data_IF_837059540016
#
_entry.id   IF_837059540016
#
_cell.length_a   1.000
_cell.length_b   1.000
_cell.length_c   1.000
_cell.angle_alpha   90.00
_cell.angle_beta   90.00
_cell.angle_gamma   90.00
#
_symmetry.space_group_name_H-M   'P 1'
#
loop_
_entity.id
_entity.type
_entity.pdbx_description
1 polymer ?
#
# COMPACT_ATOMS: atom_id res chain seq x y z
N UNK A 1 67.99 27.66 -2.04
CA UNK A 1 67.45 26.08 -2.00
C UNK A 1 65.90 26.32 -1.88
N UNK A 2 65.49 25.63 -3.15
CA UNK A 2 64.02 25.48 -3.36
C UNK A 2 63.06 25.13 -2.08
N UNK A 3 61.78 25.57 -1.58
CA UNK A 3 60.86 25.14 -1.36
C UNK A 3 60.02 24.00 -2.74
N UNK A 4 60.03 22.75 -2.06
CA UNK A 4 59.19 21.71 -3.03
C UNK A 4 57.41 22.11 -2.95
N UNK A 5 56.82 21.89 -3.57
CA UNK A 5 55.32 22.18 -3.55
C UNK A 5 54.90 20.73 -3.65
N UNK A 6 54.11 20.19 -2.66
CA UNK A 6 53.28 18.79 -2.49
C UNK A 6 51.93 19.56 -2.85
N UNK A 7 51.28 19.81 -4.19
CA UNK A 7 50.25 19.68 -4.50
C UNK A 7 49.33 18.34 -4.38
N UNK A 8 48.82 17.93 -3.10
CA UNK A 8 47.65 17.20 -2.57
C UNK A 8 46.91 17.38 -3.52
N UNK A 9 46.18 16.98 -4.71
CA UNK A 9 45.16 16.97 -5.31
C UNK A 9 44.02 16.50 -4.67
N UNK A 10 43.49 17.27 -3.99
CA UNK A 10 41.93 16.67 -3.09
C UNK A 10 40.91 16.70 -4.31
N UNK A 11 41.44 15.09 -5.38
CA UNK A 11 39.66 14.71 -5.95
C UNK A 11 38.34 14.61 -5.25
N UNK A 12 37.78 15.76 -5.17
CA UNK A 12 36.24 15.56 -4.72
C UNK A 12 35.37 14.52 -5.66
N UNK A 13 35.47 13.16 -5.17
CA UNK A 13 35.03 12.58 -5.95
C UNK A 13 33.26 12.42 -5.79
N UNK A 14 32.77 12.99 -6.59
CA UNK A 14 31.42 13.45 -6.43
C UNK A 14 30.41 12.68 -6.72
N UNK A 15 29.51 12.32 -5.80
CA UNK A 15 28.33 11.29 -5.59
C UNK A 15 27.63 10.92 -7.09
N UNK A 16 28.09 9.58 -6.76
CA UNK A 16 27.48 8.77 -7.78
C UNK A 16 27.15 6.99 -7.13
N UNK A 17 25.89 6.87 -6.58
CA UNK A 17 25.77 5.47 -6.24
C UNK A 17 25.84 4.26 -7.07
N UNK A 18 27.14 4.16 -7.00
CA UNK A 18 28.10 2.41 -7.68
C UNK A 18 28.23 1.83 -6.02
N UNK A 19 27.97 0.50 -6.86
CA UNK A 19 28.38 -0.12 -5.57
C UNK A 19 29.69 0.23 -6.05
N UNK A 20 30.64 -1.17 -4.65
CA UNK A 20 31.92 -0.88 -4.77
C UNK A 20 32.68 -2.03 -5.74
N UNK A 21 33.50 -1.66 -6.48
CA UNK A 21 33.63 -2.55 -7.45
C UNK A 21 34.03 -4.11 -7.61
N UNK A 22 34.03 -4.18 -6.00
CA UNK A 22 34.84 -6.24 -5.48
C UNK A 22 33.21 -6.38 -5.53
N UNK A 23 32.38 -5.84 -5.24
CA UNK A 23 31.25 -6.32 -4.94
C UNK A 23 30.46 -7.18 -5.58
N UNK A 24 30.44 -7.70 -7.12
CA UNK A 24 30.07 -8.45 -7.99
C UNK A 24 30.79 -10.02 -7.84
N UNK A 25 32.39 -9.34 -7.81
CA UNK A 25 33.57 -10.29 -8.20
C UNK A 25 33.02 -11.34 -6.85
N UNK A 26 32.71 -10.73 -5.33
CA UNK A 26 33.16 -10.81 -4.45
C UNK A 26 31.51 -12.11 -3.94
N UNK A 27 30.73 -11.48 -5.16
CA UNK A 27 29.01 -12.04 -4.53
C UNK A 27 29.08 -13.61 -5.64
N UNK A 28 30.36 -14.07 -5.97
CA UNK A 28 29.97 -15.47 -6.67
C UNK A 28 30.29 -16.63 -5.60
N UNK A 29 31.15 -16.17 -4.55
CA UNK A 29 31.48 -17.09 -3.82
C UNK A 29 30.17 -17.40 -2.88
N UNK A 30 30.30 -18.66 -2.61
CA UNK A 30 29.37 -19.38 -1.34
C UNK A 30 29.30 -18.73 -0.24
N UNK A 31 27.96 -18.68 0.48
CA UNK A 31 27.53 -18.06 1.69
C UNK A 31 29.03 -18.62 3.00
N UNK A 32 29.25 -19.59 2.61
CA UNK A 32 30.34 -20.15 3.86
C UNK A 32 31.15 -19.09 4.14
N UNK A 33 31.89 -19.25 2.40
CA UNK A 33 33.58 -18.54 2.45
C UNK A 33 33.15 -17.03 2.83
N UNK A 34 31.77 -16.12 2.86
CA UNK A 34 31.29 -15.03 3.19
C UNK A 34 31.25 -14.76 4.17
N UNK A 35 30.42 -15.64 5.17
CA UNK A 35 30.68 -15.44 6.36
C UNK A 35 32.00 -15.82 7.23
N UNK A 36 32.90 -16.81 6.99
CA UNK A 36 34.38 -16.72 7.51
C UNK A 36 34.80 -15.35 7.42
N UNK A 37 34.69 -14.22 6.13
CA UNK A 37 35.38 -13.31 5.29
C UNK A 37 34.76 -12.23 6.56
N UNK A 38 33.91 -12.42 6.76
CA UNK A 38 33.25 -11.47 7.82
C UNK A 38 33.83 -11.41 9.21
N UNK A 39 33.31 -12.80 9.42
CA UNK A 39 34.22 -13.24 11.07
C UNK A 39 35.62 -12.60 11.14
N UNK A 40 36.49 -13.05 10.35
CA UNK A 40 37.46 -12.79 10.18
C UNK A 40 38.04 -11.32 10.16
N UNK A 41 37.23 -10.31 9.44
CA UNK A 41 36.68 -8.77 9.89
C UNK A 41 36.54 -8.29 10.99
N UNK A 42 36.05 -9.12 11.84
CA UNK A 42 35.53 -8.98 13.13
C UNK A 42 34.11 -8.25 12.90
N UNK A 43 33.48 -8.02 11.49
CA UNK A 43 32.27 -7.48 11.77
C UNK A 43 30.56 -8.45 11.39
N UNK A 44 31.16 -9.56 12.37
CA UNK A 44 30.03 -10.66 12.22
C UNK A 44 28.75 -10.33 13.16
N UNK A 45 27.46 -10.97 13.00
CA UNK A 45 26.70 -10.52 13.89
C UNK A 45 25.96 -9.17 14.22
N UNK A 46 26.24 -8.80 15.95
CA UNK A 46 25.74 -7.54 16.29
C UNK A 46 27.39 -6.70 16.02
N UNK A 47 28.13 -7.10 15.79
CA UNK A 47 29.65 -6.25 15.59
C UNK A 47 29.68 -5.63 14.43
N UNK A 48 28.73 -5.37 13.54
CA UNK A 48 28.56 -4.85 12.28
C UNK A 48 28.63 -3.72 12.11
N UNK A 49 29.63 -2.71 12.30
CA UNK A 49 29.42 -1.33 12.35
C UNK A 49 29.72 -0.50 10.94
N UNK A 50 30.38 -1.25 10.08
CA UNK A 50 30.53 -1.42 8.84
C UNK A 50 29.37 -1.13 7.79
N UNK A 51 29.30 0.29 7.70
CA UNK A 51 27.88 0.70 6.26
C UNK A 51 28.77 -0.49 4.93
N UNK A 52 30.04 -0.25 4.56
CA UNK A 52 30.73 -0.56 3.25
C UNK A 52 29.92 -1.82 3.26
N UNK A 53 30.31 -2.70 4.55
CA UNK A 53 30.15 -4.07 4.62
C UNK A 53 28.70 -4.72 4.74
N UNK A 54 27.85 -3.83 5.17
CA UNK A 54 26.37 -4.17 5.29
C UNK A 54 25.92 -3.94 3.81
N UNK A 55 26.03 -2.81 2.82
CA UNK A 55 26.02 -2.94 1.78
C UNK A 55 26.43 -4.19 0.49
N UNK A 56 27.75 -4.68 1.00
CA UNK A 56 28.11 -5.30 0.33
C UNK A 56 26.63 -6.60 0.81
N UNK A 57 27.04 -6.93 1.92
CA UNK A 57 25.82 -8.32 2.80
C UNK A 57 24.63 -7.92 1.86
N UNK A 58 24.04 -6.65 1.58
CA UNK A 58 22.55 -6.90 1.12
C UNK A 58 22.40 -6.32 0.04
N UNK A 59 23.43 -6.40 -0.93
CA UNK A 59 24.10 -6.82 -2.26
C UNK A 59 23.84 -8.31 -2.35
N UNK A 60 24.63 -8.79 -1.77
CA UNK A 60 25.17 -10.42 -2.21
C UNK A 60 23.53 -11.21 -1.61
N UNK A 61 22.73 -10.78 -0.70
CA UNK A 61 21.59 -11.32 -0.46
C UNK A 61 20.89 -10.94 -1.49
N UNK A 62 20.79 -9.73 -2.04
CA UNK A 62 19.54 -9.55 -3.26
C UNK A 62 19.77 -10.51 -4.34
N UNK A 63 21.42 -10.65 -4.50
CA UNK A 63 21.72 -11.48 -5.41
C UNK A 63 20.94 -12.84 -5.27
N UNK A 64 20.97 -13.26 -4.25
CA UNK A 64 20.82 -14.87 -4.10
C UNK A 64 18.90 -14.67 -3.66
N UNK A 65 18.27 -13.74 -3.34
CA UNK A 65 16.57 -13.94 -3.55
C UNK A 65 16.16 -14.98 -4.43
N UNK A 66 16.43 -14.68 -5.49
CA UNK A 66 16.05 -15.13 -6.66
C UNK A 66 16.79 -16.69 -7.27
N UNK A 67 17.89 -17.15 -6.68
CA UNK A 67 18.23 -18.39 -6.53
C UNK A 67 17.18 -19.68 -6.09
N UNK A 68 16.62 -20.10 -7.10
CA UNK A 68 16.03 -21.50 -6.56
C UNK A 68 16.55 -22.67 -6.33
N UNK A 69 17.31 -22.32 -5.25
CA UNK A 69 18.08 -23.09 -4.32
C UNK A 69 16.98 -23.51 -3.26
N UNK A 70 16.96 -24.19 -2.53
CA UNK A 70 16.25 -24.40 -0.76
C UNK A 70 16.84 -23.77 0.42
N UNK A 71 18.46 -23.05 0.09
CA UNK A 71 19.30 -23.10 0.81
C UNK A 71 18.70 -21.81 1.84
N UNK A 72 17.62 -22.07 2.29
CA UNK A 72 17.45 -20.21 2.68
C UNK A 72 18.09 -20.11 4.15
N UNK A 73 17.91 -21.01 5.10
CA UNK A 73 18.86 -21.24 6.28
C UNK A 73 20.69 -20.83 6.12
N UNK A 74 21.61 -21.43 5.25
CA UNK A 74 22.60 -20.81 4.88
C UNK A 74 22.84 -19.52 4.98
N UNK A 75 22.25 -18.82 4.39
CA UNK A 75 22.09 -17.12 4.46
C UNK A 75 21.98 -16.70 6.17
N UNK A 76 21.10 -17.48 6.61
CA UNK A 76 20.71 -16.64 8.05
C UNK A 76 21.63 -15.58 8.53
N UNK A 77 22.36 -16.68 9.00
CA UNK A 77 23.83 -15.62 9.76
C UNK A 77 23.89 -14.45 8.83
N UNK A 78 24.39 -14.43 7.67
CA UNK A 78 24.77 -13.21 7.01
C UNK A 78 23.24 -12.38 6.60
N UNK A 79 22.60 -12.84 6.77
CA UNK A 79 20.93 -12.16 6.79
C UNK A 79 20.98 -11.33 7.98
N UNK A 80 21.36 -11.63 9.20
CA UNK A 80 21.20 -11.38 10.78
C UNK A 80 22.45 -10.15 10.79
N UNK A 81 23.22 -10.60 9.91
CA UNK A 81 24.26 -9.83 10.29
C UNK A 81 24.39 -8.33 9.39
N UNK A 82 23.49 -8.32 8.17
CA UNK A 82 23.55 -7.28 7.09
C UNK A 82 22.25 -6.08 8.12
N UNK A 83 20.92 -7.20 9.20
CA UNK A 83 20.13 -6.64 9.61
C UNK A 83 20.97 -5.50 10.60
N UNK A 84 21.87 -5.98 11.27
CA UNK A 84 22.66 -5.35 12.79
C UNK A 84 23.15 -4.21 12.19
N UNK A 85 24.19 -4.12 10.76
CA UNK A 85 24.56 -2.77 10.16
C UNK A 85 23.52 -2.03 9.76
N UNK A 86 22.45 -2.32 9.65
CA UNK A 86 21.20 -1.71 8.68
C UNK A 86 20.70 -1.17 10.52
N UNK A 87 20.71 -1.53 11.00
CA UNK A 87 20.02 -0.95 12.63
C UNK A 87 21.36 0.02 13.12
N UNK A 88 22.64 -0.16 13.05
CA UNK A 88 23.50 0.34 13.46
C UNK A 88 23.20 1.77 12.22
N UNK A 89 23.51 1.65 11.07
CA UNK A 89 23.40 2.90 10.28
C UNK A 89 22.39 3.48 9.86
N UNK A 90 20.52 3.03 10.53
CA UNK A 90 19.89 3.86 10.17
C UNK A 90 19.31 4.80 9.72
N UNK A 91 19.66 6.09 10.63
CA UNK A 91 19.37 7.29 11.09
C UNK A 91 20.59 7.74 9.73
N UNK A 92 21.28 7.26 9.63
CA UNK A 92 22.58 8.34 8.97
C UNK A 92 22.41 7.27 7.68
N UNK A 93 22.29 6.89 6.76
CA UNK A 93 22.86 5.81 5.41
C UNK A 93 21.40 5.24 4.76
N UNK A 94 20.72 5.23 5.71
CA UNK A 94 19.28 4.99 4.52
C UNK A 94 17.84 5.65 5.17
N UNK A 95 17.06 6.10 3.50
CA UNK A 95 16.15 6.39 3.71
C UNK A 95 15.12 5.70 3.94
N UNK A 96 13.87 5.66 4.29
CA UNK A 96 12.14 5.16 4.26
C UNK A 96 12.46 4.21 3.36
N UNK A 97 12.18 4.71 2.26
CA UNK A 97 12.15 3.28 0.84
C UNK A 97 13.16 2.21 0.91
N UNK A 98 14.96 2.87 1.22
CA UNK A 98 15.43 1.86 1.35
C UNK A 98 14.94 0.94 2.53
N UNK A 99 14.94 1.55 3.43
CA UNK A 99 14.87 0.34 4.51
C UNK A 99 13.69 -0.14 4.35
N UNK A 100 12.10 -0.18 3.54
CA UNK A 100 11.67 -1.25 3.04
C UNK A 100 12.01 -2.43 1.91
N UNK A 101 12.98 -1.61 1.15
CA UNK A 101 13.44 -2.60 0.09
C UNK A 101 14.58 -3.65 0.82
N UNK A 102 15.30 -3.10 2.17
CA UNK A 102 16.24 -4.00 2.89
C UNK A 102 15.39 -5.16 3.57
N UNK A 103 14.15 -4.63 4.02
CA UNK A 103 12.78 -5.53 4.34
C UNK A 103 12.44 -6.56 3.26
N UNK A 104 12.25 -6.18 1.95
CA UNK A 104 11.87 -7.21 1.16
C UNK A 104 12.85 -8.10 0.69
N UNK A 105 14.21 -7.89 0.45
CA UNK A 105 15.39 -8.38 0.57
C UNK A 105 15.46 -9.69 1.58
N UNK A 106 15.58 -9.25 2.36
CA UNK A 106 15.79 -10.26 4.28
C UNK A 106 14.78 -10.68 4.59
N UNK A 107 13.44 -10.61 3.83
CA UNK A 107 12.20 -11.28 3.82
C UNK A 107 12.39 -12.99 3.23
N UNK A 108 12.90 -13.05 2.01
CA UNK A 108 13.59 -13.86 1.52
C UNK A 108 14.04 -15.08 2.25
N UNK A 109 14.99 -14.51 3.01
CA UNK A 109 15.74 -15.44 4.04
C UNK A 109 15.08 -15.45 5.91
N UNK A 110 15.50 -16.89 6.25
CA UNK A 110 15.59 -17.06 7.42
C UNK A 110 16.33 -15.85 8.61
N UNK A 111 15.55 -14.86 8.87
CA UNK A 111 16.28 -13.75 9.73
C UNK A 111 15.59 -14.08 11.07
N UNK A 112 16.53 -14.00 12.54
CA UNK A 112 16.43 -13.96 13.63
C UNK A 112 15.07 -13.12 13.72
N UNK A 113 14.18 -13.52 15.39
CA UNK A 113 13.01 -12.54 15.54
C UNK A 113 13.72 -11.28 16.08
N UNK A 114 14.67 -11.25 16.87
CA UNK A 114 15.57 -10.42 17.14
C UNK A 114 15.89 -8.88 16.37
N UNK A 115 16.55 -9.81 15.00
CA UNK A 115 16.98 -8.81 14.02
C UNK A 115 15.40 -8.18 13.26
N UNK A 116 14.59 -9.19 13.66
CA UNK A 116 13.04 -8.86 12.58
C UNK A 116 13.01 -7.61 13.16
N UNK A 117 12.45 -7.61 14.71
CA UNK A 117 12.07 -6.82 15.46
C UNK A 117 13.04 -5.50 15.40
N UNK A 118 14.44 -5.39 15.58
CA UNK A 118 14.96 -4.33 15.33
C UNK A 118 14.89 -3.63 13.77
N UNK A 119 14.56 -4.74 12.89
CA UNK A 119 14.53 -3.94 11.45
C UNK A 119 13.00 -3.17 11.50
N UNK A 120 12.13 -3.79 11.78
CA UNK A 120 10.64 -3.08 12.14
C UNK A 120 10.43 -2.07 12.91
N UNK A 121 11.25 -2.32 14.07
CA UNK A 121 11.43 -0.99 14.50
C UNK A 121 12.00 0.39 14.46
N UNK A 122 13.36 0.11 13.24
CA UNK A 122 14.10 1.25 12.69
C UNK A 122 12.74 1.87 11.53
N UNK A 123 12.33 0.81 10.81
CA UNK A 123 11.36 1.34 9.91
C UNK A 123 10.05 2.03 10.68
N UNK A 124 9.29 1.40 11.67
CA UNK A 124 8.27 2.53 12.23
C UNK A 124 8.85 3.75 12.77
N UNK A 125 9.54 4.28 13.21
CA UNK A 125 10.41 5.12 13.55
C UNK A 125 10.48 6.38 12.65
N UNK A 126 10.34 5.96 11.14
CA UNK A 126 10.43 6.28 10.49
C UNK A 126 9.25 6.40 9.14
N UNK A 127 8.24 6.02 9.53
CA UNK A 127 6.81 5.42 8.92
C UNK A 127 6.32 6.90 8.44
N UNK A 128 6.48 8.23 8.72
CA UNK A 128 5.94 9.04 8.41
C UNK A 128 6.78 9.95 7.04
N UNK A 129 7.85 9.37 6.55
CA UNK A 129 8.39 9.31 5.39
C UNK A 129 8.10 7.99 4.31
N UNK A 130 6.78 7.04 4.75
CA UNK A 130 6.76 5.80 3.78
C UNK A 130 5.38 6.45 2.66
N UNK A 131 5.74 6.13 1.74
CA UNK A 131 4.75 5.75 0.66
C UNK A 131 3.94 5.13 0.36
N UNK A 132 2.90 5.17 -0.26
CA UNK A 132 1.62 3.78 -0.19
C UNK A 132 2.40 2.74 -0.59
N UNK A 133 3.06 2.61 -1.97
CA UNK A 133 3.25 1.92 -2.87
C UNK A 133 4.55 0.41 -1.59
N UNK A 134 4.79 1.72 -0.45
CA UNK A 134 6.11 1.04 0.79
C UNK A 134 5.52 0.18 1.77
N UNK A 135 3.85 0.65 2.00
CA UNK A 135 3.01 -0.39 2.63
C UNK A 135 2.45 -1.58 1.88
N UNK A 136 2.54 -1.88 0.55
CA UNK A 136 2.05 -2.75 -0.12
C UNK A 136 3.29 -3.61 -0.23
N UNK A 137 3.16 -4.58 0.76
CA UNK A 137 4.03 -5.80 1.07
C UNK A 137 3.56 -6.89 0.83
N UNK A 138 3.90 -7.65 -0.66
CA UNK A 138 2.71 -9.12 -0.82
C UNK A 138 2.84 -10.20 0.49
N UNK A 139 2.44 -10.47 1.23
CA UNK A 139 2.26 -11.82 2.03
C UNK A 139 2.81 -13.03 1.31
N UNK A 140 3.91 -13.21 2.05
CA UNK A 140 4.94 -14.20 1.87
C UNK A 140 4.21 -15.56 1.65
N UNK A 141 3.30 -15.95 1.68
CA UNK A 141 2.80 -17.25 1.57
C UNK A 141 2.05 -17.74 0.53
N UNK A 142 1.78 -18.92 0.04
CA UNK A 142 1.08 -19.85 -1.09
C UNK A 142 -0.25 -20.56 -0.33
N UNK A 143 -1.46 -19.18 -0.86
CA UNK A 143 -2.86 -20.06 -0.55
C UNK A 143 -3.53 -19.40 0.61
N UNK A 144 -4.74 -19.02 0.50
CA UNK A 144 -5.64 -18.50 1.60
C UNK A 144 -5.83 -17.20 2.30
N UNK A 145 -4.16 -17.06 2.45
CA UNK A 145 -3.98 -15.63 2.91
C UNK A 145 -3.64 -14.49 2.00
N UNK A 146 -4.16 -12.75 2.64
CA UNK A 146 -4.69 -11.99 1.48
C UNK A 146 -3.38 -11.59 0.96
N UNK A 147 -3.45 -10.14 0.13
CA UNK A 147 -2.87 -9.94 -0.80
C UNK A 147 -1.48 -9.03 0.10
N UNK A 148 -1.36 -8.37 1.10
CA UNK A 148 -0.56 -7.53 1.77
C UNK A 148 -0.65 -8.10 3.04
N UNK A 149 0.55 -8.12 3.30
CA UNK A 149 0.88 -8.39 4.74
C UNK A 149 0.57 -7.07 5.92
N UNK A 150 -1.04 -7.61 6.39
CA UNK A 150 -1.57 -6.22 6.74
C UNK A 150 -0.67 -6.47 8.37
N UNK A 151 -0.18 -7.33 9.08
CA UNK A 151 0.40 -7.54 10.19
C UNK A 151 1.30 -6.90 9.98
N UNK A 152 2.50 -6.87 9.36
CA UNK A 152 3.43 -6.09 9.22
C UNK A 152 3.00 -4.49 9.40
N UNK A 153 2.12 -4.00 8.99
CA UNK A 153 2.01 -2.80 8.65
C UNK A 153 1.09 -2.62 10.40
N UNK A 154 0.33 -3.27 11.04
CA UNK A 154 0.13 -2.52 12.39
C UNK A 154 1.27 -2.89 13.49
N UNK A 155 2.32 -3.83 13.11
CA UNK A 155 3.03 -3.66 13.65
C UNK A 155 4.29 -2.38 13.69
N UNK A 156 4.51 -2.29 12.80
CA UNK A 156 5.45 -0.67 12.48
C UNK A 156 4.69 0.40 13.13
N UNK A 157 3.07 0.20 12.84
CA UNK A 157 2.46 2.00 13.35
C UNK A 157 2.60 1.80 14.91
N UNK A 158 2.21 0.29 15.28
CA UNK A 158 2.44 0.70 16.60
C UNK A 158 3.71 1.22 17.15
N UNK A 159 4.94 0.86 16.63
CA UNK A 159 6.27 1.12 16.75
C UNK A 159 6.17 3.44 16.46
N UNK A 160 5.88 3.74 14.91
CA UNK A 160 5.32 4.90 15.10
C UNK A 160 5.03 5.46 16.02
N UNK A 161 3.55 5.25 16.69
CA UNK A 161 2.67 5.73 17.56
C UNK A 161 3.58 5.66 18.70
N UNK A 162 3.86 5.06 19.39
CA UNK A 162 4.96 5.03 20.65
C UNK A 162 6.54 5.69 20.50
N UNK A 163 7.44 6.35 19.17
CA UNK A 163 8.38 6.55 19.01
C UNK A 163 7.94 8.26 19.02
N UNK A 164 6.63 8.44 18.95
CA UNK A 164 6.17 9.75 18.59
C UNK A 164 6.18 10.83 19.72
N UNK A 165 7.16 11.01 20.22
CA UNK A 165 7.30 11.61 21.68
C UNK A 165 7.67 13.46 21.74
N UNK A 166 7.69 13.96 21.02
CA UNK A 166 8.36 15.19 20.87
C UNK A 166 6.83 16.43 20.28
N UNK A 167 6.65 16.92 21.00
CA UNK A 167 5.27 17.99 20.55
C UNK A 167 4.92 18.72 19.66
N UNK A 168 6.08 19.42 18.99
CA UNK A 168 5.53 20.33 17.99
C UNK A 168 5.88 18.98 16.40
N UNK A 169 6.77 18.59 16.25
CA UNK A 169 6.55 17.44 15.27
C UNK A 169 6.03 16.18 14.86
N UNK A 170 5.73 16.13 16.10
CA UNK A 170 4.33 14.84 16.29
C UNK A 170 2.94 15.22 15.88
N UNK A 171 2.80 16.53 15.48
CA UNK A 171 0.92 16.92 14.71
C UNK A 171 1.08 16.56 13.06
N UNK A 172 2.34 16.97 12.68
CA UNK A 172 2.43 17.09 11.16
C UNK A 172 3.03 15.67 10.75
N UNK A 173 3.67 14.43 11.59
CA UNK A 173 4.16 13.56 11.18
C UNK A 173 2.12 12.79 11.44
N UNK A 174 1.98 12.62 12.27
CA UNK A 174 0.92 12.70 12.87
C UNK A 174 -0.09 12.40 11.88
N UNK A 175 -0.09 13.91 11.08
CA UNK A 175 -1.44 13.90 10.48
C UNK A 175 -0.56 13.54 8.79
N UNK A 176 0.38 13.32 8.71
CA UNK A 176 0.59 12.36 7.49
C UNK A 176 0.64 11.17 7.80
N UNK A 177 0.77 10.74 8.79
CA UNK A 177 0.32 9.14 8.65
C UNK A 177 -0.81 8.68 8.54
N UNK A 178 -1.97 9.23 9.45
CA UNK A 178 -3.25 9.41 9.13
C UNK A 178 -3.67 9.26 7.95
N UNK A 179 -3.30 10.12 6.66
CA UNK A 179 -3.10 10.31 5.21
C UNK A 179 -2.83 9.17 4.77
N UNK A 180 -1.72 8.64 4.56
CA UNK A 180 -0.84 7.55 4.29
C UNK A 180 -2.07 5.74 4.49
N UNK A 181 -2.20 5.95 5.94
CA UNK A 181 -3.23 4.95 6.67
C UNK A 181 -4.24 4.81 5.72
N UNK A 182 -5.46 5.79 6.08
CA UNK A 182 -6.76 6.36 5.11
C UNK A 182 -6.59 5.56 3.55
N UNK A 183 -4.77 6.09 2.52
CA UNK A 183 -5.12 5.49 1.73
C UNK A 183 -4.84 3.94 1.73
N UNK A 184 -3.73 3.62 2.37
CA UNK A 184 -4.05 2.36 2.54
C UNK A 184 -4.80 1.27 2.69
N UNK A 185 -5.83 1.73 3.71
CA UNK A 185 -7.11 1.32 3.89
C UNK A 185 -7.87 1.16 2.87
N UNK A 186 -7.62 2.26 1.84
CA UNK A 186 -9.05 1.81 0.98
C UNK A 186 -8.34 1.17 -0.05
N UNK A 187 -7.02 0.80 -0.64
CA UNK A 187 -6.40 0.07 -1.20
C UNK A 187 -6.35 -1.39 -0.72
N UNK A 188 -6.58 -2.01 0.21
CA UNK A 188 -6.89 -3.37 1.37
C UNK A 188 -8.37 -3.99 1.08
N UNK A 189 -9.11 -2.18 1.16
CA UNK A 189 -10.97 -2.61 1.22
C UNK A 189 -11.33 -3.73 0.21
N UNK A 190 -10.62 -3.70 -0.80
CA UNK A 190 -11.46 -4.72 -2.10
C UNK A 190 -11.22 -6.09 -1.77
N UNK A 191 -10.12 -6.11 -1.40
CA UNK A 191 -9.44 -7.47 -0.75
C UNK A 191 -10.39 -8.65 -0.17
N UNK A 192 -11.19 -9.18 -0.85
CA UNK A 192 -12.28 -10.30 -0.29
C UNK A 192 -11.86 -11.45 1.02
N UNK A 193 -10.45 -11.46 1.04
CA UNK A 193 -9.71 -12.28 2.19
C UNK A 193 -9.56 -11.36 3.52
N UNK A 194 -9.42 -10.24 3.38
CA UNK A 194 -9.30 -9.31 4.23
C UNK A 194 -10.58 -9.16 5.50
N UNK A 195 -10.31 -9.67 6.73
CA UNK A 195 -10.98 -9.52 7.72
C UNK A 195 -11.21 -8.24 8.24
N UNK A 196 -12.32 -8.18 9.22
CA UNK A 196 -13.35 -7.01 9.20
C UNK A 196 -11.97 -6.25 10.82
N UNK A 197 -11.60 -7.93 11.52
CA UNK A 197 -11.00 -7.51 12.61
C UNK A 197 -9.63 -6.94 12.33
N UNK A 198 -9.04 -7.43 10.99
CA UNK A 198 -7.52 -6.53 10.57
C UNK A 198 -7.98 -5.20 9.81
N UNK A 199 -8.87 -4.83 9.33
CA UNK A 199 -9.27 -3.63 9.06
C UNK A 199 -9.56 -2.80 10.14
N UNK A 200 -9.82 -2.99 10.96
CA UNK A 200 -10.19 -2.56 12.66
C UNK A 200 -8.91 -2.33 12.84
N UNK A 201 -8.46 -3.28 13.44
CA UNK A 201 -6.65 -3.18 14.22
C UNK A 201 -6.00 -1.72 13.45
N UNK A 202 -5.80 -1.72 12.14
CA UNK A 202 -5.32 -1.46 11.31
C UNK A 202 -5.68 0.85 11.86
N UNK A 203 -7.49 0.60 11.30
CA UNK A 203 -8.11 1.59 11.28
C UNK A 203 -7.68 2.59 12.82
N UNK A 204 -8.07 1.79 13.88
CA UNK A 204 -7.81 1.90 15.59
C UNK A 204 -6.87 2.02 15.51
N UNK A 205 -5.35 1.31 14.90
CA UNK A 205 -4.02 1.62 15.46
C UNK A 205 -3.73 3.39 15.59
N UNK A 206 -4.42 4.28 15.23
CA UNK A 206 -4.03 5.83 14.74
C UNK A 206 -4.64 6.66 16.06
N UNK A 207 -4.39 7.18 16.76
CA UNK A 207 -5.64 8.30 17.56
C UNK A 207 -6.34 9.19 16.88
N UNK A 208 -7.29 10.04 17.34
CA UNK A 208 -8.20 10.80 16.35
C UNK A 208 -7.36 12.18 16.55
N UNK A 209 -6.09 12.57 16.96
CA UNK A 209 -5.59 13.82 16.49
C UNK A 209 -4.55 13.52 15.02
N UNK A 210 -4.75 11.90 15.03
CA UNK A 210 -3.92 11.62 13.60
C UNK A 210 -4.98 12.28 12.29
N UNK A 211 -6.17 12.76 12.47
CA UNK A 211 -7.46 13.25 11.76
C UNK A 211 -7.59 14.07 11.60
N UNK A 212 -7.33 14.80 10.78
CA UNK A 212 -8.22 16.03 10.20
C UNK A 212 -9.66 15.85 10.61
N UNK A 213 -9.91 15.34 9.36
CA UNK A 213 -11.16 14.65 9.06
C UNK A 213 -11.20 13.46 8.56
N UNK A 214 -12.19 12.63 8.84
CA UNK A 214 -12.70 11.15 8.99
C UNK A 214 -13.11 10.38 7.60
N UNK A 215 -13.30 11.72 6.96
CA UNK A 215 -13.78 11.59 5.17
C UNK A 215 -12.44 10.64 4.45
N UNK A 216 -11.12 10.09 4.98
CA UNK A 216 -10.47 9.48 4.05
C UNK A 216 -11.08 7.72 4.74
N UNK A 217 -10.94 7.45 6.07
CA UNK A 217 -11.48 6.53 6.70
C UNK A 217 -12.47 6.57 6.19
N UNK A 218 -13.42 6.67 5.88
CA UNK A 218 -14.91 6.31 5.63
C UNK A 218 -14.81 6.16 4.38
N UNK A 219 -14.62 6.63 2.95
CA UNK A 219 -13.97 6.11 1.96
C UNK A 219 -13.39 4.62 1.90
N UNK A 220 -12.60 4.69 2.64
CA UNK A 220 -12.26 3.15 2.88
C UNK A 220 -13.22 2.11 3.50
N UNK A 221 -13.70 2.30 4.53
CA UNK A 221 -15.37 1.69 4.92
C UNK A 221 -16.16 1.44 4.37
N UNK A 222 -16.63 2.72 3.55
CA UNK A 222 -17.57 2.55 2.40
C UNK A 222 -17.32 1.47 1.39
N UNK A 223 -15.96 1.92 0.52
CA UNK A 223 -15.47 0.49 -0.38
C UNK A 223 -15.28 -0.81 0.32
N UNK A 224 -15.12 -1.13 1.37
CA UNK A 224 -14.88 -2.22 2.06
C UNK A 224 -16.32 -2.49 2.41
N UNK A 225 -17.53 -2.29 2.61
CA UNK A 225 -18.89 -2.85 2.93
C UNK A 225 -19.38 -3.39 1.39
N UNK A 226 -19.05 -2.17 0.48
CA UNK A 226 -19.13 -2.53 -0.84
C UNK A 226 -18.46 -4.11 -1.29
N UNK A 227 -17.33 -4.50 -1.31
CA UNK A 227 -16.71 -5.25 -1.38
C UNK A 227 -17.40 -6.43 -0.52
N UNK A 228 -17.71 -6.28 0.69
CA UNK A 228 -17.71 -7.39 1.33
C UNK A 228 -19.42 -7.76 1.61
N UNK A 229 -20.24 -8.47 0.99
CA UNK A 229 -21.65 -8.55 1.40
C UNK A 229 -22.15 -9.25 1.95
N UNK A 230 -21.36 -10.09 2.54
CA UNK A 230 -21.59 -11.27 3.32
C UNK A 230 -21.22 -11.01 5.14
N UNK A 231 -20.91 -9.80 5.08
CA UNK A 231 -20.65 -8.47 7.03
C UNK A 231 -21.31 -9.29 7.90
N UNK A 232 -21.38 -9.91 8.94
CA UNK A 232 -22.31 -9.64 10.10
C UNK A 232 -22.62 -8.14 10.08
N UNK A 233 -23.99 -7.97 10.40
CA UNK A 233 -24.57 -6.66 10.97
C UNK A 233 -23.74 -6.48 12.42
N UNK A 234 -22.94 -6.84 13.08
CA UNK A 234 -22.08 -6.63 14.19
C UNK A 234 -21.00 -5.65 13.91
N UNK A 235 -20.28 -6.91 12.59
CA UNK A 235 -19.01 -6.26 11.80
C UNK A 235 -19.75 -4.78 11.52
N UNK A 236 -20.34 -4.61 10.42
CA UNK A 236 -20.93 -3.86 10.20
C UNK A 236 -20.82 -1.98 10.86
N UNK A 237 -21.40 -2.37 12.13
CA UNK A 237 -21.83 -1.75 13.42
C UNK A 237 -20.49 -1.18 13.78
N UNK A 238 -19.56 -2.09 13.91
CA UNK A 238 -18.04 -1.96 14.84
C UNK A 238 -17.47 -1.24 13.88
N UNK A 239 -17.23 -1.67 12.04
CA UNK A 239 -16.37 -1.02 11.32
C UNK A 239 -16.94 0.90 10.75
N UNK A 240 -18.28 0.75 11.57
CA UNK A 240 -19.31 2.24 10.99
C UNK A 240 -18.26 3.03 12.94
N UNK A 241 -18.55 2.30 13.97
CA UNK A 241 -18.11 2.91 14.79
C UNK A 241 -16.81 3.34 14.99
N UNK A 242 -15.64 2.96 14.45
CA UNK A 242 -14.07 3.61 14.66
C UNK A 242 -14.36 4.99 13.41
N UNK A 243 -15.19 5.61 13.17
CA UNK A 243 -15.42 6.74 12.65
C UNK A 243 -15.85 8.08 13.60
N UNK A 244 -14.75 9.07 14.06
CA UNK A 244 -15.65 10.43 14.66
C UNK A 244 -16.56 11.23 13.99
N UNK A 245 -17.92 11.36 14.07
CA UNK A 245 -18.81 11.54 13.11
C UNK A 245 -18.70 13.19 13.74
N UNK A 246 -18.47 13.89 14.70
CA UNK A 246 -18.08 15.04 14.79
C UNK A 246 -16.56 15.97 13.60
N UNK A 247 -15.86 14.98 13.06
CA UNK A 247 -14.67 15.17 12.09
C UNK A 247 -15.33 14.92 10.80
N UNK A 248 -16.53 14.43 10.77
CA UNK A 248 -16.89 14.10 9.46
C UNK A 248 -17.28 15.76 8.61
N UNK A 249 -17.07 15.61 7.67
CA UNK A 249 -17.36 16.44 6.75
C UNK A 249 -19.23 16.46 6.62
N UNK A 250 -19.99 17.78 6.09
CA UNK A 250 -21.44 17.28 5.89
C UNK A 250 -22.09 16.84 4.54
N UNK A 251 -20.81 16.76 4.11
CA UNK A 251 -20.91 16.05 2.17
C UNK A 251 -20.73 14.44 2.54
N UNK A 252 -20.20 14.09 3.42
CA UNK A 252 -19.25 12.38 3.79
C UNK A 252 -20.62 12.31 4.96
N UNK A 253 -21.13 12.85 5.88
CA UNK A 253 -22.36 12.37 6.42
C UNK A 253 -23.67 12.36 6.02
N UNK A 254 -23.84 13.15 4.48
CA UNK A 254 -24.98 12.72 3.86
C UNK A 254 -24.72 11.47 3.51
N UNK A 255 -23.83 11.41 2.96
CA UNK A 255 -23.34 10.20 1.73
C UNK A 255 -23.25 8.68 2.84
N UNK A 256 -22.67 8.94 4.26
CA UNK A 256 -23.26 7.84 5.60
C UNK A 256 -24.51 7.74 5.81
N UNK A 257 -24.89 8.74 5.79
CA UNK A 257 -26.83 8.61 6.03
C UNK A 257 -27.67 8.02 4.99
N UNK A 258 -27.35 8.15 3.54
CA UNK A 258 -28.20 7.39 2.54
C UNK A 258 -27.30 5.98 1.97
N UNK A 259 -26.05 5.67 2.99
CA UNK A 259 -25.56 4.11 2.34
C UNK A 259 -26.89 2.91 3.12
N UNK A 260 -27.36 2.58 2.61
CA UNK A 260 -28.19 1.25 3.10
C UNK A 260 -27.66 0.30 4.04
N UNK A 261 -26.14 0.19 3.68
CA UNK A 261 -25.28 -0.96 4.29
C UNK A 261 -25.35 -0.16 5.61
N UNK A 262 -25.50 0.32 6.06
CA UNK A 262 -24.81 1.37 7.37
C UNK A 262 -25.83 1.49 8.07
N UNK A 263 -25.78 0.87 9.75
CA UNK A 263 -26.97 0.48 10.94
C UNK A 263 -27.51 2.08 10.82
N UNK A 264 -29.08 1.65 10.92
CA UNK A 264 -30.16 3.44 11.15
C UNK A 264 -29.87 3.78 12.38
N UNK A 265 -28.95 3.40 13.54
CA UNK A 265 -28.57 3.89 14.67
C UNK A 265 -27.82 4.54 14.57
N UNK A 266 -26.46 4.54 13.84
CA UNK A 266 -24.99 5.09 13.32
C UNK A 266 -25.77 6.28 12.07
N UNK A 267 -26.02 6.09 11.47
CA UNK A 267 -27.13 7.15 10.30
C UNK A 267 -27.46 8.06 11.18
N UNK A 268 -28.54 7.92 12.23
CA UNK A 268 -29.32 9.04 13.05
C UNK A 268 -27.61 9.78 14.05
N UNK A 269 -26.91 8.64 14.63
CA UNK A 269 -26.22 9.53 15.30
C UNK A 269 -24.93 10.48 14.50
N UNK A 270 -24.62 9.98 13.62
CA UNK A 270 -23.69 11.16 12.53
C UNK A 270 -24.76 12.34 11.81
N UNK A 271 -26.09 12.03 11.65
CA UNK A 271 -26.42 13.22 11.62
C UNK A 271 -26.79 14.03 12.63
N UNK A 272 -26.94 13.66 13.64
CA UNK A 272 -26.72 14.38 14.84
C UNK A 272 -25.82 15.44 15.39
N UNK A 273 -24.75 14.81 15.56
CA UNK A 273 -23.43 15.30 15.25
C UNK A 273 -23.12 16.36 14.29
N UNK A 274 -23.91 16.59 13.33
CA UNK A 274 -23.99 17.90 12.44
C UNK A 274 -24.66 19.05 13.21
N UNK A 275 -25.89 18.41 13.98
CA UNK A 275 -26.90 18.98 14.24
C UNK A 275 -26.53 20.41 15.71
N UNK A 276 -25.64 19.69 16.26
CA UNK A 276 -25.57 20.62 17.28
C UNK A 276 -24.35 22.14 16.93
N UNK A 277 -25.02 23.37 17.04
CA UNK A 277 -24.60 23.98 16.60
C UNK A 277 -23.31 25.09 16.90
N UNK A 278 -22.17 24.89 15.55
CA UNK A 278 -21.37 25.80 15.51
C UNK A 278 -21.37 26.69 16.68
N UNK A 279 -21.31 26.82 17.80
CA UNK A 279 -20.74 27.99 18.85
C UNK A 279 -19.51 28.23 18.68
N UNK A 280 -18.38 29.37 17.85
CA UNK A 280 -17.79 30.00 18.42
C UNK A 280 -16.64 29.41 17.35
N UNK A 281 -16.01 29.72 16.53
CA UNK A 281 -14.77 30.02 15.78
C UNK A 281 -14.70 31.31 15.04
N UNK A 282 -13.65 32.30 15.61
CA UNK A 282 -13.45 33.85 15.49
C UNK A 282 -13.11 33.41 13.58
N UNK A 283 -13.14 34.77 12.66
CA UNK A 283 -13.19 34.41 11.27
C UNK A 283 -12.13 34.73 11.27
N UNK A 284 -11.21 34.05 10.22
CA UNK A 284 -9.64 34.03 9.50
C UNK A 284 -8.59 33.80 10.02
N UNK A 285 -8.25 32.85 9.45
CA UNK A 285 -6.88 32.88 8.29
C UNK A 285 -6.98 31.96 7.52
N UNK A 286 -6.18 32.21 5.85
CA UNK A 286 -5.97 31.18 5.52
C UNK A 286 -6.96 29.99 4.54
N UNK A 287 -7.37 30.95 3.20
CA UNK A 287 -7.53 30.36 2.05
C UNK A 287 -6.87 29.89 1.18
N UNK A 288 -6.24 28.78 1.35
CA UNK A 288 -5.45 27.94 0.12
C UNK A 288 -5.69 26.63 0.20
N UNK A 289 -5.82 26.08 -1.02
CA UNK A 289 -6.12 24.92 -1.29
C UNK A 289 -7.10 24.28 -1.47
N UNK A 290 -8.45 24.90 -2.31
CA UNK A 290 -9.47 23.99 -2.70
C UNK A 290 -9.15 23.44 -4.28
N UNK A 291 -8.53 22.28 -4.39
CA UNK A 291 -8.29 21.46 -5.57
C UNK A 291 -8.52 19.98 -5.08
N UNK A 292 -9.44 19.39 -4.70
CA UNK A 292 -9.90 17.58 -4.63
C UNK A 292 -10.69 17.29 -6.13
N UNK A 293 -9.62 17.17 -6.73
CA UNK A 293 -10.16 16.29 -8.38
C UNK A 293 -10.62 15.03 -8.22
N UNK A 294 -12.18 15.43 -9.02
CA UNK A 294 -12.57 14.09 -8.85
C UNK A 294 -11.39 12.99 -9.82
N UNK A 295 -10.97 11.96 -9.26
CA UNK A 295 -10.25 11.73 -9.85
C UNK A 295 -11.51 10.04 -9.97
N UNK A 296 -11.63 9.88 -11.27
CA UNK A 296 -12.44 8.23 -11.94
C UNK A 296 -11.36 7.65 -11.26
N UNK A 297 -12.09 5.84 -11.18
CA UNK A 297 -11.44 4.86 -10.78
C UNK A 297 -10.15 4.80 -11.89
N UNK A 298 -8.84 4.87 -11.39
CA UNK A 298 -7.92 4.42 -12.25
C UNK A 298 -7.68 2.87 -11.91
N UNK A 299 -8.52 2.05 -13.14
CA UNK A 299 -8.40 0.37 -13.25
C UNK A 299 -6.63 0.60 -13.27
N UNK A 300 -5.67 0.40 -12.10
CA UNK A 300 -4.37 -0.14 -12.27
C UNK A 300 -4.26 -1.46 -12.98
N UNK A 301 -4.14 -1.42 -14.73
CA UNK A 301 -3.60 -2.70 -15.21
C UNK A 301 -2.27 -2.82 -14.55
N UNK A 302 -2.64 -4.68 -13.63
CA UNK A 302 -0.90 -4.97 -13.62
C UNK A 302 -0.33 -4.93 -14.71
N UNK A 303 0.59 -4.28 -14.98
CA UNK A 303 1.44 -4.09 -15.88
C UNK A 303 3.01 -4.57 -15.05
N UNK A 304 3.11 -6.15 -15.07
CA UNK A 304 4.50 -6.47 -14.10
C UNK A 304 5.88 -5.27 -14.50
N UNK A 305 6.23 -5.27 -13.51
CA UNK A 305 7.64 -4.70 -13.56
C UNK A 305 8.63 -5.58 -13.01
N UNK A 306 8.89 -5.83 -14.00
CA UNK A 306 10.79 -6.62 -14.09
C UNK A 306 11.46 -5.30 -14.26
N UNK A 307 12.68 -5.70 -13.34
CA UNK A 307 13.68 -4.99 -13.07
C UNK A 307 14.55 -4.94 -14.85
N UNK A 308 14.97 -4.00 -14.70
CA UNK A 308 16.22 -3.38 -15.74
C UNK A 308 17.24 -4.30 -15.85
N UNK A 309 17.49 -5.50 -17.10
CA UNK A 309 19.04 -6.41 -17.48
C UNK A 309 18.52 -6.16 -18.73
N UNK A 310 19.47 -5.87 -19.76
CA UNK A 310 19.10 -5.57 -21.29
C UNK A 310 20.38 -7.18 -21.71
N UNK A 311 18.66 -7.54 -22.82
CA UNK A 311 19.50 -8.22 -23.74
C UNK A 311 19.25 -9.70 -24.04
N UNK A 312 18.40 -10.13 -24.73
CA UNK A 312 18.25 -11.22 -25.59
C UNK A 312 17.78 -12.55 -25.07
N UNK A 313 16.34 -12.39 -25.42
CA UNK A 313 15.91 -13.43 -26.33
C UNK A 313 14.04 -13.95 -26.37
N UNK A 314 13.23 -13.83 -27.18
CA UNK A 314 11.94 -14.16 -26.55
C UNK A 314 10.49 -13.12 -27.72
N UNK A 315 10.82 -13.56 -28.82
CA UNK A 315 9.74 -13.06 -30.06
C UNK A 315 8.66 -13.54 -30.14
N UNK A 316 8.16 -14.65 -29.33
CA UNK A 316 7.03 -15.61 -30.21
C UNK A 316 6.29 -15.38 -29.03
N UNK A 317 5.70 -15.24 -27.24
CA UNK A 317 4.81 -14.85 -26.94
C UNK A 317 3.92 -13.63 -26.92
N UNK A 318 4.47 -12.71 -27.48
CA UNK A 318 3.93 -11.15 -28.12
C UNK A 318 2.75 -11.46 -28.71
N UNK A 319 3.25 -12.37 -29.66
CA UNK A 319 1.70 -12.71 -30.89
C UNK A 319 0.25 -13.87 -30.29
N UNK A 320 0.84 -14.40 -29.53
CA UNK A 320 -0.44 -15.15 -28.90
C UNK A 320 -1.36 -14.42 -28.14
N UNK A 321 -0.78 -13.06 -27.54
CA UNK A 321 -1.71 -12.32 -26.39
C UNK A 321 -2.62 -11.57 -27.19
N UNK A 322 -1.83 -11.33 -28.28
CA UNK A 322 -2.51 -10.56 -29.45
C UNK A 322 -3.86 -10.58 -29.93
N UNK A 323 -3.84 -11.90 -30.17
CA UNK A 323 -4.59 -12.45 -30.98
C UNK A 323 -5.74 -13.21 -30.06
N UNK A 324 -5.29 -13.44 -28.59
CA UNK A 324 -6.37 -13.37 -27.86
C UNK A 324 -7.34 -12.47 -27.65
N UNK A 325 -6.90 -11.13 -27.25
CA UNK A 325 -7.49 -9.69 -27.11
C UNK A 325 -8.21 -9.77 -28.46
N UNK A 326 -7.92 -9.56 -29.38
CA UNK A 326 -8.57 -9.17 -30.46
C UNK A 326 -9.83 -10.07 -30.62
N UNK A 327 -9.97 -11.28 -30.63
CA UNK A 327 -10.84 -12.66 -30.06
C UNK A 327 -12.05 -11.83 -29.23
N UNK A 328 -11.53 -11.26 -28.21
CA UNK A 328 -12.31 -11.08 -26.76
C UNK A 328 -12.96 -9.76 -27.02
N UNK A 329 -12.46 -8.77 -27.94
CA UNK A 329 -12.43 -7.46 -28.03
C UNK A 329 -13.94 -7.38 -28.99
N UNK A 330 -13.72 -8.86 -30.60
CA UNK A 330 -14.84 -8.72 -30.91
C UNK A 330 -15.68 -9.17 -30.49
N UNK A 331 -16.18 -10.33 -29.47
CA UNK A 331 -17.23 -11.01 -29.04
C UNK A 331 -18.09 -9.82 -27.84
N UNK A 332 -17.18 -8.13 -27.56
CA UNK A 332 -17.85 -8.11 -26.13
C UNK A 332 -18.68 -6.81 -27.76
N UNK A 333 -18.09 -6.64 -28.61
CA UNK A 333 -18.32 -5.19 -29.48
C UNK A 333 -19.68 -6.29 -30.06
N UNK A 334 -20.02 -7.37 -30.07
CA UNK A 334 -21.11 -8.41 -30.50
C UNK A 334 -22.33 -8.13 -29.88
N UNK A 335 -22.34 -8.44 -28.12
CA UNK A 335 -22.80 -8.54 -27.12
C UNK A 335 -23.41 -7.22 -26.87
N UNK A 336 -22.58 -6.13 -27.48
CA UNK A 336 -23.34 -4.41 -27.28
C UNK A 336 -23.92 -4.43 -28.43
N UNK A 337 -23.45 -4.53 -29.48
CA UNK A 337 -24.97 -4.39 -30.65
C UNK A 337 -25.98 -5.54 -30.52
N UNK A 338 -26.08 -6.61 -30.18
CA UNK A 338 -27.35 -7.02 -29.66
C UNK A 338 -28.15 -6.18 -28.48
N UNK A 339 -27.70 -6.08 -27.80
CA UNK A 339 -28.16 -4.89 -26.60
C UNK A 339 -28.51 -3.97 -26.86
N UNK A 340 -28.35 -3.10 -27.87
CA UNK A 340 -28.21 -2.17 -28.14
C UNK A 340 -29.53 -2.27 -29.25
N UNK A 341 -29.79 -3.69 -30.26
CA UNK A 341 -30.78 -3.89 -30.92
C UNK A 341 -32.02 -4.06 -30.29
N UNK A 342 -31.78 -4.98 -29.19
CA UNK A 342 -33.07 -5.35 -27.94
C UNK A 342 -33.34 -4.46 -27.23
N UNK A 343 -32.59 -3.33 -27.20
CA UNK A 343 -33.59 -1.93 -26.43
C UNK A 343 -33.93 -1.25 -27.46
N UNK A 344 -33.99 -1.02 -28.76
CA UNK A 344 -34.16 -0.07 -29.92
C UNK A 344 -36.15 -1.02 -29.92
N UNK A 345 -36.10 -2.53 -30.09
CA UNK A 345 -37.11 -3.20 -30.06
C UNK A 345 -38.06 -2.92 -29.08
N UNK A 346 -37.68 -3.26 -27.96
CA UNK A 346 -38.44 -2.83 -26.51
C UNK A 346 -39.21 -1.21 -26.48
N UNK A 347 -38.24 -0.57 -27.22
CA UNK A 347 -38.42 0.63 -26.94
C UNK A 347 -39.82 1.18 -28.59
N UNK A 348 -39.75 0.53 -29.53
CA UNK A 348 -40.72 0.11 -30.76
C UNK A 348 -41.93 0.10 -30.43
N UNK A 349 -42.09 -1.38 -29.44
CA UNK A 349 -42.79 -1.87 -29.09
C UNK A 349 -43.73 -1.49 -27.86
N UNK A 350 -43.08 -0.36 -27.08
CA UNK A 350 -44.33 0.38 -26.22
C UNK A 350 -44.67 1.63 -27.19
N UNK A 351 -43.78 1.94 -28.31
CA UNK A 351 -44.77 2.91 -28.94
C UNK A 351 -45.64 2.65 -29.95
N UNK A 352 -46.02 1.49 -29.46
CA UNK A 352 -46.88 0.85 -30.96
C UNK A 352 -48.67 0.37 -29.72
N UNK A 353 -48.08 0.40 -28.63
CA UNK A 353 -49.31 0.31 -27.55
C UNK A 353 -50.02 1.33 -27.21
N UNK A 354 -49.79 2.91 -27.45
CA UNK A 354 -50.18 3.82 -26.91
C UNK A 354 -51.10 4.47 -27.85
N UNK A 355 -52.39 4.52 -28.70
CA UNK A 355 -53.05 4.97 -29.55
C UNK A 355 -54.14 4.05 -29.66
N UNK A 356 -55.20 3.83 -29.28
CA UNK A 356 -56.57 3.75 -30.00
C UNK A 356 -57.46 3.84 -28.77
N UNK A 357 -58.15 4.73 -28.81
CA UNK A 357 -59.64 5.67 -27.84
C UNK A 357 -60.41 4.82 -29.23
N UNK A 358 -61.84 4.54 -28.64
CA UNK A 358 -63.22 4.69 -29.02
C UNK A 358 -63.97 3.92 -30.30
N UNK A 359 -64.74 2.71 -30.22
CA UNK A 359 -66.11 3.21 -30.42
C UNK A 359 -66.36 1.86 -30.89
N UNK A 360 -67.63 1.73 -30.24
CA UNK A 360 -69.02 0.83 -29.75
C UNK A 360 -69.15 -0.41 -31.19
N UNK A 361 -69.00 -1.29 -30.53
CA UNK A 361 -70.98 -2.19 -31.00
C UNK A 361 -70.86 -3.56 -30.56
N UNK A 362 -72.23 -3.99 -29.24
CA UNK A 362 -72.05 -5.10 -28.75
C UNK A 362 -72.51 -5.39 -29.79
N UNK A 363 -72.85 -6.77 -30.19
CA UNK A 363 -74.61 -7.40 -29.92
C UNK A 363 -74.03 -8.73 -29.35
N UNK A 364 -75.42 -9.86 -28.84
CA UNK A 364 -75.86 -10.41 -28.05
C UNK A 364 -76.01 -11.95 -29.23
N UNK A 365 -76.28 -12.88 -28.56
CA UNK A 365 -76.92 -14.02 -28.54
C UNK A 365 -75.32 -15.50 -29.26
N UNK A 366 -75.79 -16.90 -28.91
CA UNK A 366 -76.34 -16.90 -27.88
C UNK A 366 -75.81 -18.33 -26.72
#
# INVERSE_FOLDING_TARGET
>A
MSKLDKRSTSRSFSCRTSNEWWFDDMSILGPKIIEKLIKNLGSYDKNNDSLVLTRFLLHYLKTKVHSKSNNKLEYAGLADTAVQGVIFAAKTAFSCRKLFWVLRVLSGFSISKESRIGLERVIGEMLDQATLDDLLIPEGGRGEKGFYDVDLVIRLLKVFVKSCNTKEDQNVKMLRIGKLIDKYLREISPDQKLKASKFLQVAESLPDSARDWFDGLFRAIDIYLESHQDLSSEDRTRLCRCLNYKKLTLETCKQLAKNPKIPPNIAVQALKSQQLPNETLPPNKSRNSRKYLKEKPIMVRLKGFEISEKLVDGLEDDLRMNMERKYWNKVMDGSEKVCKEKKSEVVTRMGRLGHKHSSSNFPRLC
#
